data_IF_462427632179
#
_entry.id   IF_462427632179
#
_cell.length_a   1.000
_cell.length_b   1.000
_cell.length_c   1.000
_cell.angle_alpha   90.00
_cell.angle_beta   90.00
_cell.angle_gamma   90.00
#
_symmetry.space_group_name_H-M   'P 1'
#
loop_
_entity.id
_entity.type
_entity.pdbx_description
1 polymer ?
#
# COMPACT_ATOMS: atom_id res chain seq x y z
N UNK A 1 -80.88 -1.52 12.78
CA UNK A 1 -81.27 -2.94 11.34
C UNK A 1 -80.63 -3.83 11.40
N UNK A 2 -81.05 -5.05 11.13
CA UNK A 2 -80.88 -6.46 11.37
C UNK A 2 -79.25 -6.77 11.52
N UNK A 3 -78.71 -7.51 12.67
CA UNK A 3 -78.85 -8.75 12.32
C UNK A 3 -78.36 -9.72 11.14
N UNK A 4 -78.03 -11.31 11.63
CA UNK A 4 -77.98 -11.75 12.88
C UNK A 4 -76.81 -13.05 12.73
N UNK A 5 -76.92 -13.65 13.68
CA UNK A 5 -75.64 -14.84 13.47
C UNK A 5 -75.32 -15.80 12.73
N UNK A 6 -74.57 -17.22 12.39
CA UNK A 6 -74.06 -17.73 13.48
C UNK A 6 -72.88 -19.08 13.46
N UNK A 7 -72.49 -19.54 14.02
CA UNK A 7 -71.07 -20.59 14.57
C UNK A 7 -71.36 -21.94 13.34
N UNK A 8 -69.75 -22.32 14.38
CA UNK A 8 -69.79 -23.99 13.45
C UNK A 8 -68.12 -24.11 13.13
N UNK A 9 -67.43 -25.14 14.09
CA UNK A 9 -67.44 -26.02 15.05
C UNK A 9 -67.51 -28.02 14.26
N UNK A 10 -66.50 -28.32 13.85
CA UNK A 10 -65.99 -29.74 14.03
C UNK A 10 -67.03 -31.05 13.92
N UNK A 11 -66.38 -31.78 13.71
CA UNK A 11 -65.10 -32.57 13.66
C UNK A 11 -64.82 -33.84 12.79
N UNK A 12 -63.28 -34.57 13.13
CA UNK A 12 -62.91 -35.54 12.78
C UNK A 12 -63.99 -36.99 12.05
N UNK A 13 -62.93 -37.46 10.84
CA UNK A 13 -63.07 -38.91 11.27
C UNK A 13 -62.07 -39.49 10.75
N UNK A 14 -61.54 -40.66 11.48
CA UNK A 14 -60.33 -41.62 11.23
C UNK A 14 -61.13 -42.82 10.91
N UNK A 15 -60.31 -43.83 10.27
CA UNK A 15 -60.74 -45.21 10.16
C UNK A 15 -59.73 -46.61 9.41
N UNK A 16 -59.67 -47.47 10.18
CA UNK A 16 -58.37 -48.16 9.82
C UNK A 16 -58.81 -49.68 9.88
N UNK A 17 -59.00 -50.15 9.03
CA UNK A 17 -58.29 -51.57 9.16
C UNK A 17 -58.05 -52.52 7.76
N UNK A 18 -56.77 -53.27 8.24
CA UNK A 18 -56.17 -54.71 7.68
C UNK A 18 -57.53 -55.46 6.95
N UNK A 19 -56.78 -56.46 5.62
CA UNK A 19 -56.22 -57.90 6.02
C UNK A 19 -55.64 -58.08 4.30
N UNK A 20 -54.44 -58.32 4.44
CA UNK A 20 -53.75 -59.98 4.69
C UNK A 20 -53.38 -60.58 3.51
N UNK A 21 -52.47 -61.22 3.51
CA UNK A 21 -51.94 -61.94 1.67
C UNK A 21 -51.39 -61.80 1.42
N UNK A 22 -50.20 -61.94 1.35
CA UNK A 22 -49.39 -63.76 0.76
C UNK A 22 -49.43 -63.70 -0.54
N UNK A 23 -48.55 -64.57 -1.76
CA UNK A 23 -47.47 -64.30 -1.23
C UNK A 23 -46.31 -62.88 -1.87
N UNK A 24 -44.88 -62.94 -2.50
CA UNK A 24 -44.11 -64.36 -3.05
C UNK A 24 -42.69 -63.51 -3.14
N UNK A 25 -42.00 -64.13 -3.94
CA UNK A 25 -40.35 -63.71 -3.38
C UNK A 25 -39.48 -63.26 -4.84
N UNK A 26 -39.09 -62.13 -4.83
CA UNK A 26 -38.37 -61.88 -6.09
C UNK A 26 -36.92 -60.96 -5.63
N UNK A 27 -35.81 -61.77 -4.85
CA UNK A 27 -34.53 -61.42 -4.68
C UNK A 27 -33.70 -60.70 -5.98
N UNK A 28 -33.62 -59.47 -5.23
CA UNK A 28 -32.49 -58.26 -5.57
C UNK A 28 -31.17 -57.78 -5.36
N UNK A 29 -30.47 -57.95 -6.04
CA UNK A 29 -28.96 -57.89 -5.95
C UNK A 29 -28.53 -56.41 -5.09
N UNK A 30 -27.65 -56.15 -4.05
CA UNK A 30 -27.23 -54.62 -3.76
C UNK A 30 -26.47 -54.13 -4.53
N UNK A 31 -27.21 -52.73 -5.01
CA UNK A 31 -26.44 -51.49 -5.76
C UNK A 31 -25.59 -51.59 -5.11
N UNK A 32 -23.95 -51.58 -5.64
CA UNK A 32 -22.83 -51.15 -4.94
C UNK A 32 -22.46 -49.57 -5.01
N UNK A 33 -22.73 -48.57 -3.95
CA UNK A 33 -22.26 -47.66 -3.75
C UNK A 33 -21.02 -47.04 -4.41
N UNK A 34 -21.01 -46.96 -5.36
CA UNK A 34 -19.73 -46.44 -5.61
C UNK A 34 -19.26 -45.17 -5.05
N UNK A 35 -18.40 -44.53 -4.11
CA UNK A 35 -17.94 -43.72 -3.51
C UNK A 35 -17.93 -42.27 -4.10
N UNK A 36 -18.66 -41.58 -3.57
CA UNK A 36 -19.00 -40.01 -4.03
C UNK A 36 -17.65 -39.18 -3.68
N UNK A 37 -16.89 -38.95 -5.04
CA UNK A 37 -15.44 -38.64 -4.91
C UNK A 37 -15.13 -37.24 -4.51
N UNK A 38 -15.38 -36.84 -3.36
CA UNK A 38 -15.59 -35.10 -3.20
C UNK A 38 -14.36 -34.15 -3.19
N UNK A 39 -13.12 -34.89 -4.15
CA UNK A 39 -11.74 -34.39 -4.31
C UNK A 39 -11.85 -33.42 -5.46
N UNK A 40 -13.04 -33.57 -6.86
CA UNK A 40 -12.90 -32.66 -7.82
C UNK A 40 -13.78 -31.84 -7.84
N UNK A 41 -14.67 -31.17 -6.97
CA UNK A 41 -15.39 -30.17 -7.00
C UNK A 41 -14.63 -29.11 -7.22
N UNK A 42 -13.91 -28.62 -8.28
CA UNK A 42 -13.55 -26.91 -8.58
C UNK A 42 -14.77 -25.99 -8.03
N UNK A 43 -14.61 -24.73 -7.66
CA UNK A 43 -15.72 -24.04 -6.94
C UNK A 43 -15.44 -22.79 -7.95
N UNK A 44 -16.29 -23.35 -8.87
CA UNK A 44 -16.79 -22.06 -10.40
C UNK A 44 -16.94 -20.31 -9.56
N UNK A 45 -16.03 -19.73 -10.00
CA UNK A 45 -16.05 -18.60 -9.47
C UNK A 45 -16.73 -18.15 -10.12
N UNK A 46 -17.69 -16.83 -9.92
CA UNK A 46 -18.65 -15.76 -10.51
C UNK A 46 -17.84 -14.95 -10.98
N UNK A 47 -18.25 -13.88 -12.22
CA UNK A 47 -17.20 -12.95 -12.46
C UNK A 47 -17.39 -12.09 -11.58
N UNK A 48 -18.49 -11.34 -11.24
CA UNK A 48 -18.64 -10.30 -10.15
C UNK A 48 -17.61 -11.09 -8.56
N UNK A 49 -17.41 -12.10 -8.45
CA UNK A 49 -16.12 -12.63 -7.22
C UNK A 49 -14.73 -12.42 -7.98
N UNK A 50 -14.51 -12.26 -9.06
CA UNK A 50 -12.93 -11.71 -9.78
C UNK A 50 -12.40 -10.61 -9.37
N UNK A 51 -11.48 -10.36 -8.78
CA UNK A 51 -10.40 -9.28 -8.93
C UNK A 51 -9.86 -8.78 -10.17
N UNK A 52 -10.74 -7.41 -10.66
CA UNK A 52 -10.21 -7.42 -11.85
C UNK A 52 -8.57 -7.13 -12.39
N UNK A 53 -7.41 -7.18 -10.99
CA UNK A 53 -6.55 -6.59 -11.61
C UNK A 53 -5.49 -8.05 -11.55
N UNK A 54 -5.77 -9.04 -10.44
CA UNK A 54 -5.41 -10.56 -11.10
C UNK A 54 -6.30 -11.67 -10.84
N UNK A 55 -6.98 -11.54 -11.63
CA UNK A 55 -8.27 -12.42 -12.70
C UNK A 55 -7.88 -13.64 -11.69
N UNK A 56 -8.28 -13.34 -10.12
CA UNK A 56 -8.20 -14.51 -9.19
C UNK A 56 -9.85 -13.77 -8.35
N UNK A 57 -10.26 -14.92 -7.64
CA UNK A 57 -11.29 -14.61 -6.19
C UNK A 57 -10.48 -13.53 -5.72
N UNK A 58 -11.71 -12.66 -5.48
CA UNK A 58 -11.86 -10.87 -4.57
C UNK A 58 -11.02 -11.72 -3.25
N UNK A 59 -10.07 -10.87 -2.50
CA UNK A 59 -9.73 -11.44 -1.06
C UNK A 59 -9.05 -10.37 -0.08
N UNK A 60 -9.33 -10.14 0.83
CA UNK A 60 -9.76 -8.73 1.77
C UNK A 60 -10.00 -7.65 0.41
N UNK A 61 -11.30 -8.00 -0.15
CA UNK A 61 -11.99 -6.92 -1.19
C UNK A 61 -11.87 -5.21 -0.30
N UNK A 62 -11.50 -4.29 -0.88
CA UNK A 62 -11.48 -2.77 -0.75
C UNK A 62 -12.46 -2.35 -1.63
N UNK A 63 -13.37 -1.67 -1.88
CA UNK A 63 -14.36 -0.67 -2.69
C UNK A 63 -13.95 0.99 -2.58
N UNK A 64 -13.96 1.25 -3.62
CA UNK A 64 -13.69 2.71 -3.57
C UNK A 64 -14.56 3.41 -4.12
N UNK A 65 -14.22 4.85 -3.37
CA UNK A 65 -15.40 5.51 -3.62
C UNK A 65 -15.88 5.84 -4.67
N UNK A 66 -15.18 5.51 -5.93
CA UNK A 66 -16.03 5.29 -7.42
C UNK A 66 -16.79 4.22 -8.18
N UNK A 67 -17.40 3.13 -6.69
CA UNK A 67 -17.44 2.09 -6.48
C UNK A 67 -17.23 0.89 -7.28
N UNK A 68 -15.61 1.03 -7.43
CA UNK A 68 -14.85 -0.56 -8.22
C UNK A 68 -14.33 -1.32 -6.87
N UNK A 69 -14.32 -2.22 -7.04
CA UNK A 69 -14.23 -3.68 -5.81
C UNK A 69 -12.99 -4.36 -6.32
N UNK A 70 -11.80 -4.68 -5.35
CA UNK A 70 -11.09 -5.31 -5.48
C UNK A 70 -10.01 -5.60 -4.63
N UNK A 71 -8.91 -6.51 -4.60
CA UNK A 71 -8.35 -7.05 -3.42
C UNK A 71 -7.17 -5.86 -2.83
N UNK A 72 -7.56 -5.97 -1.53
CA UNK A 72 -6.72 -4.60 -0.89
C UNK A 72 -5.12 -4.55 -0.90
N UNK A 73 -4.68 -6.20 -1.06
CA UNK A 73 -3.31 -5.77 -1.70
C UNK A 73 -2.75 -5.59 -3.16
N UNK A 74 -3.71 -5.92 -3.88
CA UNK A 74 -3.34 -5.55 -5.53
C UNK A 74 -3.99 -3.86 -5.51
N UNK A 75 -4.74 -2.94 -4.59
CA UNK A 75 -4.64 -1.78 -4.67
C UNK A 75 -3.44 -1.42 -4.29
N UNK A 76 -2.96 -1.84 -2.79
CA UNK A 76 -2.01 -1.22 -2.41
C UNK A 76 -0.38 -1.31 -3.13
N UNK A 77 -0.37 -2.18 -4.15
CA UNK A 77 0.38 -2.94 -4.95
C UNK A 77 0.97 -1.52 -6.07
N UNK A 78 -0.82 -1.35 -6.75
CA UNK A 78 -0.62 -0.58 -7.55
C UNK A 78 -0.91 0.93 -7.36
N UNK A 79 -0.69 1.65 -5.92
CA UNK A 79 -0.66 2.72 -5.03
C UNK A 79 0.81 2.95 -5.34
N UNK A 80 1.64 1.60 -4.37
CA UNK A 80 3.37 1.82 -4.79
C UNK A 80 3.45 1.73 -6.39
N UNK A 81 3.12 1.42 -7.40
CA UNK A 81 3.80 1.12 -8.95
C UNK A 81 3.36 2.63 -9.44
N UNK A 82 1.99 3.07 -9.36
CA UNK A 82 1.51 4.76 -9.66
C UNK A 82 2.49 5.54 -9.59
N UNK A 83 3.57 6.45 -10.16
CA UNK A 83 3.79 7.57 -10.56
C UNK A 83 2.75 8.65 -10.36
N UNK A 84 1.83 8.44 -10.49
CA UNK A 84 0.35 9.39 -10.63
C UNK A 84 -0.30 9.60 -8.99
N UNK A 85 0.47 8.29 -7.65
CA UNK A 85 -0.74 8.34 -6.75
C UNK A 85 -0.24 9.70 -5.64
N UNK A 86 1.00 10.03 -5.81
CA UNK A 86 1.58 10.62 -4.14
C UNK A 86 1.71 12.20 -4.54
N UNK A 87 0.97 12.90 -5.19
CA UNK A 87 1.05 14.30 -5.09
C UNK A 87 -0.72 15.07 -4.91
N UNK A 88 -1.06 14.20 -3.95
CA UNK A 88 -2.30 14.92 -3.63
C UNK A 88 -1.82 16.62 -2.92
N UNK A 89 -2.99 17.56 -3.91
CA UNK A 89 -2.99 18.65 -3.51
C UNK A 89 -3.62 19.17 -2.28
N UNK A 90 -2.80 20.00 -0.96
CA UNK A 90 -3.09 20.42 0.61
C UNK A 90 -2.84 21.58 0.69
N UNK A 91 -4.08 22.01 1.59
CA UNK A 91 -3.26 23.47 1.98
C UNK A 91 -2.44 23.52 2.99
N UNK A 92 -1.47 25.27 2.84
CA UNK A 92 -0.51 25.54 3.17
C UNK A 92 -0.60 25.33 4.72
N UNK A 93 -1.35 25.45 5.46
CA UNK A 93 -1.62 25.12 6.89
C UNK A 93 -1.82 24.14 7.41
N UNK A 94 -1.96 22.89 6.62
CA UNK A 94 -2.21 20.99 6.96
C UNK A 94 -0.20 21.15 7.21
N UNK A 95 0.32 21.52 8.21
CA UNK A 95 1.54 21.24 9.00
C UNK A 95 1.28 19.87 10.08
N UNK A 96 -0.11 19.46 10.44
CA UNK A 96 -0.77 18.49 11.17
C UNK A 96 -0.10 17.01 10.76
N UNK A 97 0.18 16.17 10.73
CA UNK A 97 0.42 14.76 11.08
C UNK A 97 -1.17 14.04 10.73
N UNK A 98 -1.96 14.41 9.96
CA UNK A 98 -3.12 13.65 10.18
C UNK A 98 -2.85 12.10 10.62
N UNK A 99 -4.12 12.09 11.52
CA UNK A 99 -4.02 10.78 12.26
C UNK A 99 -4.08 9.47 11.04
N UNK A 100 -3.13 8.84 10.88
CA UNK A 100 -2.93 7.43 9.40
C UNK A 100 -4.35 6.79 10.41
N UNK A 101 -5.50 6.64 9.39
CA UNK A 101 -6.88 6.32 9.69
C UNK A 101 -6.62 4.51 8.67
N UNK A 102 -6.07 3.65 9.30
CA UNK A 102 -5.34 2.22 9.11
C UNK A 102 -5.91 1.88 7.78
N UNK A 103 -7.30 1.79 7.82
CA UNK A 103 -8.00 1.74 6.17
C UNK A 103 -8.08 2.33 4.90
N UNK A 104 -7.99 3.19 5.22
CA UNK A 104 -8.02 4.23 3.99
C UNK A 104 -7.03 4.92 3.13
N UNK A 105 -7.21 4.01 1.80
CA UNK A 105 -5.99 4.00 0.88
C UNK A 105 -6.73 5.34 -0.25
N UNK A 106 -6.16 6.37 -0.04
CA UNK A 106 -6.00 7.15 -1.30
C UNK A 106 -5.73 6.84 -2.24
N UNK A 107 -5.81 7.15 -3.68
CA UNK A 107 -5.44 6.49 -4.38
C UNK A 107 -5.90 6.92 -6.10
N UNK A 108 -5.48 6.82 -7.27
CA UNK A 108 -6.20 6.61 -8.20
C UNK A 108 -6.33 5.69 -8.73
N UNK A 109 -7.68 4.82 -8.62
CA UNK A 109 -8.55 4.04 -8.84
C UNK A 109 -8.34 3.14 -10.19
N UNK A 110 -7.65 2.05 -9.99
CA UNK A 110 -7.15 0.88 -11.46
C UNK A 110 -8.22 1.28 -12.75
N UNK A 111 -9.52 1.29 -12.35
CA UNK A 111 -10.22 0.71 -13.31
C UNK A 111 -10.80 2.21 -14.04
N UNK A 112 -11.10 3.35 -13.61
CA UNK A 112 -11.31 4.81 -13.92
C UNK A 112 -10.43 5.80 -13.92
N UNK A 113 -9.27 5.46 -13.34
CA UNK A 113 -8.48 6.29 -13.08
C UNK A 113 -8.78 7.97 -12.00
N UNK A 114 -9.85 7.93 -11.69
CA UNK A 114 -10.38 8.88 -10.67
C UNK A 114 -9.57 8.64 -9.48
N UNK A 115 -8.90 10.20 -9.13
CA UNK A 115 -8.96 10.06 -7.54
C UNK A 115 -9.69 9.54 -6.50
N UNK A 116 -9.86 8.17 -5.99
CA UNK A 116 -10.36 7.94 -5.07
C UNK A 116 -10.06 7.57 -3.59
N UNK A 117 -10.74 7.29 -2.50
CA UNK A 117 -10.69 6.46 -1.63
C UNK A 117 -11.04 5.11 -1.29
N UNK A 118 -10.60 3.99 -0.77
CA UNK A 118 -11.19 3.05 -0.75
C UNK A 118 -10.88 2.50 0.77
N UNK A 119 -12.24 1.62 0.82
CA UNK A 119 -12.86 1.33 2.33
C UNK A 119 -12.78 -0.38 2.02
N UNK A 120 -12.05 -1.13 3.38
CA UNK A 120 -12.68 -2.62 3.10
C UNK A 120 -14.23 -3.18 3.28
N UNK A 121 -14.27 -3.78 2.03
CA UNK A 121 -15.76 -4.44 1.87
C UNK A 121 -15.84 -5.58 2.73
N UNK A 122 -16.23 -5.66 4.10
CA UNK A 122 -16.57 -6.67 4.79
C UNK A 122 -17.64 -7.31 4.69
N UNK A 123 -18.76 -6.96 4.20
CA UNK A 123 -20.09 -7.77 3.79
C UNK A 123 -19.19 -8.72 2.86
N UNK A 124 -18.92 -8.01 1.55
CA UNK A 124 -18.59 -9.12 -0.24
C UNK A 124 -17.61 -9.57 0.53
N UNK A 125 -17.01 -9.83 1.69
CA UNK A 125 -15.62 -10.75 2.56
C UNK A 125 -16.32 -11.84 2.55
N UNK A 126 -17.05 -11.50 3.65
CA UNK A 126 -18.16 -12.70 4.09
C UNK A 126 -19.03 -13.42 3.04
N UNK A 127 -19.55 -12.86 1.76
CA UNK A 127 -20.14 -13.68 0.73
C UNK A 127 -19.31 -14.43 0.42
N UNK A 128 -17.85 -14.17 -0.03
CA UNK A 128 -16.85 -14.78 -1.12
C UNK A 128 -16.48 -16.25 0.38
N UNK A 129 -16.07 -15.91 1.50
CA UNK A 129 -15.68 -16.77 2.70
C UNK A 129 -17.25 -17.89 2.57
N UNK A 130 -18.11 -17.46 2.64
CA UNK A 130 -18.65 -18.91 2.34
C UNK A 130 -19.45 -19.29 0.97
N UNK A 131 -19.31 -18.52 0.16
CA UNK A 131 -19.45 -19.01 -1.49
C UNK A 131 -18.47 -19.79 -1.92
N UNK A 132 -17.21 -19.48 -1.64
CA UNK A 132 -15.46 -20.63 -2.05
C UNK A 132 -14.93 -20.56 -0.75
N UNK A 133 -15.50 -21.36 0.53
CA UNK A 133 -14.25 -21.35 1.05
C UNK A 133 -12.99 -22.47 1.08
N UNK A 134 -12.86 -23.28 0.35
CA UNK A 134 -11.57 -23.95 -0.29
C UNK A 134 -10.81 -22.62 -1.41
N UNK A 135 -11.29 -21.92 -2.42
CA UNK A 135 -10.59 -21.02 -3.19
C UNK A 135 -10.42 -19.39 -2.14
N UNK A 136 -10.98 -19.65 -1.41
CA UNK A 136 -10.83 -17.73 -0.38
C UNK A 136 -9.32 -18.57 0.43
N UNK A 137 -9.45 -19.79 1.22
CA UNK A 137 -8.62 -20.19 1.68
C UNK A 137 -6.96 -20.09 1.26
N UNK A 138 -7.42 -20.38 0.04
CA UNK A 138 -5.85 -20.04 -1.28
C UNK A 138 -5.69 -19.13 -1.40
N UNK A 139 -6.18 -18.08 -1.68
CA UNK A 139 -5.79 -16.54 -2.06
C UNK A 139 -5.37 -16.26 0.09
N UNK A 140 -5.58 -16.63 0.67
CA UNK A 140 -5.11 -16.16 2.28
C UNK A 140 -3.59 -17.17 1.77
N UNK A 141 -3.85 -17.81 1.73
CA UNK A 141 -2.31 -18.82 2.02
C UNK A 141 -1.08 -17.80 0.96
N UNK A 142 -2.02 -17.49 -0.39
CA UNK A 142 -0.63 -16.62 -1.19
C UNK A 142 -0.89 -14.95 -0.54
N UNK A 143 -1.76 -14.47 -0.44
CA UNK A 143 -1.71 -13.14 1.11
C UNK A 143 -0.80 -13.73 2.00
N UNK A 144 -0.86 -14.50 2.76
CA UNK A 144 0.31 -14.68 4.16
C UNK A 144 1.95 -15.24 3.49
N UNK A 145 2.17 -15.82 2.65
CA UNK A 145 3.47 -15.95 2.21
C UNK A 145 3.86 -14.54 1.28
N UNK A 146 2.89 -14.06 0.14
CA UNK A 146 3.57 -12.75 -0.09
C UNK A 146 3.75 -11.01 1.03
N UNK A 147 2.90 -11.78 2.57
CA UNK A 147 2.89 -10.68 3.39
C UNK A 147 4.11 -11.26 4.44
N UNK A 148 4.65 -12.38 4.41
CA UNK A 148 5.54 -13.40 5.22
C UNK A 148 7.00 -12.70 4.21
N UNK A 149 6.97 -12.74 2.68
CA UNK A 149 8.42 -12.42 2.05
C UNK A 149 8.78 -10.69 2.01
N UNK A 150 7.26 -9.92 2.04
CA UNK A 150 7.48 -8.25 2.35
C UNK A 150 7.91 -7.70 4.10
N UNK A 151 7.41 -8.94 4.87
CA UNK A 151 7.04 -8.76 6.11
C UNK A 151 8.82 -8.27 6.39
N UNK A 152 9.89 -7.63 6.12
CA UNK A 152 10.98 -7.09 6.54
C UNK A 152 10.09 -5.78 7.99
N UNK A 153 10.57 -5.98 9.08
CA UNK A 153 10.42 -4.49 10.20
C UNK A 153 11.18 -3.35 9.60
N UNK A 154 12.09 -3.20 8.67
CA UNK A 154 12.34 -2.38 8.21
C UNK A 154 11.90 -1.63 7.55
N UNK A 155 10.97 -1.70 6.67
CA UNK A 155 10.09 -0.89 5.96
C UNK A 155 9.30 -0.10 6.90
N UNK A 156 9.22 1.36 6.80
CA UNK A 156 8.99 2.36 7.52
C UNK A 156 8.33 3.73 6.34
N UNK A 157 7.00 4.20 6.85
CA UNK A 157 6.45 4.77 5.94
C UNK A 157 6.65 6.64 6.96
N UNK A 158 7.30 6.79 5.51
CA UNK A 158 7.36 8.65 5.55
C UNK A 158 6.58 9.12 4.71
N UNK A 159 5.87 10.45 5.25
CA UNK A 159 5.45 11.32 4.68
C UNK A 159 6.04 12.46 3.98
N UNK A 160 5.65 13.12 2.79
CA UNK A 160 6.68 14.52 2.75
C UNK A 160 5.58 15.51 2.01
N UNK A 161 5.71 16.45 2.42
CA UNK A 161 5.06 17.39 2.00
C UNK A 161 6.12 18.38 0.76
N UNK A 162 5.61 18.92 0.17
CA UNK A 162 6.75 19.78 -1.13
C UNK A 162 6.09 21.02 -1.74
N UNK A 163 6.34 22.13 -1.37
CA UNK A 163 5.61 22.91 -2.24
C UNK A 163 6.39 24.13 -2.23
N UNK A 164 5.68 25.36 -2.60
CA UNK A 164 6.66 26.51 -2.18
C UNK A 164 5.46 27.71 -1.41
N UNK A 165 5.76 28.31 -0.91
CA UNK A 165 5.07 29.94 0.02
C UNK A 165 5.49 30.80 -1.49
N UNK A 166 4.22 32.06 -1.17
CA UNK A 166 5.24 33.06 -2.18
C UNK A 166 4.40 34.68 -1.54
N UNK A 167 4.84 35.67 -1.98
CA UNK A 167 4.71 37.03 -1.18
C UNK A 167 5.50 38.01 -2.48
N UNK A 168 4.27 39.00 -2.77
CA UNK A 168 5.09 39.77 -3.79
C UNK A 168 6.17 40.94 -2.59
N UNK A 169 6.87 41.15 -3.42
CA UNK A 169 7.62 42.34 -2.26
C UNK A 169 7.70 44.08 -3.15
N UNK A 170 7.02 45.00 -2.60
CA UNK A 170 6.55 45.82 -2.54
C UNK A 170 8.14 46.69 -2.69
N UNK A 171 8.50 47.37 -3.80
CA UNK A 171 10.36 48.10 -3.75
C UNK A 171 9.65 49.42 -3.47
N UNK A 172 10.78 50.35 -2.34
CA UNK A 172 10.38 51.86 -2.11
C UNK A 172 10.29 52.44 -3.51
N UNK A 173 9.69 53.48 -3.48
CA UNK A 173 9.55 54.58 -4.44
C UNK A 173 11.27 55.00 -5.46
N UNK A 174 11.78 54.46 -4.90
CA UNK A 174 13.07 55.25 -5.34
C UNK A 174 14.26 54.31 -6.12
N UNK A 175 14.37 54.15 -7.36
CA UNK A 175 14.90 53.54 -8.19
C UNK A 175 14.25 52.13 -8.81
N UNK A 176 13.48 52.50 -10.52
CA UNK A 176 13.69 51.13 -11.18
C UNK A 176 13.05 49.97 -11.31
N UNK A 177 12.79 49.05 -12.44
CA UNK A 177 11.85 48.25 -12.24
C UNK A 177 12.60 47.06 -12.36
N UNK A 178 12.88 46.58 -10.85
CA UNK A 178 13.31 45.50 -10.55
C UNK A 178 12.27 44.13 -10.65
N UNK A 179 12.56 43.42 -11.78
CA UNK A 179 11.05 42.37 -12.12
C UNK A 179 11.18 41.68 -10.93
N UNK A 180 12.07 41.10 -10.34
CA UNK A 180 12.14 40.39 -9.40
C UNK A 180 11.07 40.61 -8.05
N UNK A 181 10.41 40.95 -8.20
CA UNK A 181 9.09 41.33 -7.13
C UNK A 181 8.45 40.03 -6.29
N UNK A 182 8.50 38.82 -7.46
CA UNK A 182 8.25 37.70 -6.45
C UNK A 182 9.18 36.89 -5.21
N UNK A 183 9.07 37.16 -4.64
CA UNK A 183 9.50 36.39 -2.90
C UNK A 183 8.84 35.32 -3.00
N UNK A 184 9.84 34.14 -3.30
CA UNK A 184 9.19 32.42 -3.19
C UNK A 184 10.02 31.84 -2.26
N UNK A 185 9.44 30.66 -1.33
CA UNK A 185 10.35 29.98 -0.51
C UNK A 185 9.81 27.97 -0.66
N UNK A 186 10.96 28.07 -1.49
CA UNK A 186 10.73 26.19 -1.78
C UNK A 186 10.92 25.85 -0.67
N UNK A 187 10.35 24.30 0.02
CA UNK A 187 10.38 23.76 1.10
C UNK A 187 10.04 22.11 0.41
N UNK A 188 10.95 21.31 1.70
CA UNK A 188 10.69 20.03 1.58
C UNK A 188 10.15 19.56 3.05
N UNK A 189 9.26 18.98 3.90
CA UNK A 189 9.37 19.09 4.80
C UNK A 189 8.56 17.32 5.12
N UNK A 190 9.37 16.06 5.42
CA UNK A 190 9.48 14.98 5.77
C UNK A 190 8.75 14.80 6.99
N UNK A 191 7.37 13.99 7.22
CA UNK A 191 7.60 13.44 8.86
C UNK A 191 8.58 13.05 9.61
N UNK A 192 9.98 12.59 8.87
CA UNK A 192 10.73 12.28 9.90
C UNK A 192 12.22 12.40 8.85
N UNK A 193 12.27 13.56 10.28
CA UNK A 193 13.49 14.09 9.75
C UNK A 193 15.06 13.59 9.85
N UNK A 194 14.77 12.54 10.68
CA UNK A 194 15.98 11.19 11.61
C UNK A 194 16.19 10.19 9.85
N UNK A 195 15.24 9.80 8.80
CA UNK A 195 15.40 9.38 7.53
C UNK A 195 16.35 9.86 6.68
N UNK A 196 15.91 11.27 6.57
CA UNK A 196 16.76 12.29 5.41
C UNK A 196 18.22 12.39 6.07
N UNK A 197 19.25 12.90 4.54
CA UNK A 197 20.34 12.99 4.99
C UNK A 197 20.55 14.63 4.54
N UNK A 198 20.29 14.61 3.27
CA UNK A 198 19.71 16.21 2.79
C UNK A 198 18.82 16.07 1.73
N UNK A 199 19.03 17.11 1.31
CA UNK A 199 18.01 17.74 0.02
C UNK A 199 18.45 18.66 -1.06
N UNK A 200 18.69 18.11 -2.50
CA UNK A 200 19.59 18.38 -3.56
C UNK A 200 18.70 19.29 -4.34
N UNK A 201 18.57 20.77 -4.32
CA UNK A 201 17.39 21.68 -5.01
C UNK A 201 18.53 22.34 -6.38
N UNK A 202 18.14 21.81 -7.07
CA UNK A 202 18.40 22.70 -8.67
C UNK A 202 17.25 23.80 -9.12
N UNK A 203 17.78 24.81 -9.17
CA UNK A 203 17.26 25.94 -9.56
C UNK A 203 18.04 26.25 -11.16
N UNK A 204 16.92 27.52 -11.74
CA UNK A 204 17.42 27.46 -13.08
C UNK A 204 18.60 28.16 -13.20
N UNK A 205 19.63 27.71 -14.33
CA UNK A 205 21.37 28.60 -14.17
C UNK A 205 20.79 29.64 -14.16
N UNK A 206 20.10 30.85 -14.16
CA UNK A 206 19.88 32.26 -14.04
C UNK A 206 20.31 32.45 -12.72
N UNK A 207 19.81 31.32 -11.28
CA UNK A 207 20.31 31.76 -10.29
C UNK A 207 21.40 32.07 -9.77
N UNK A 208 22.09 32.86 -9.29
CA UNK A 208 23.26 32.88 -8.07
C UNK A 208 23.39 31.72 -7.36
N UNK A 209 24.06 30.44 -7.59
CA UNK A 209 24.58 29.55 -6.85
C UNK A 209 23.38 28.96 -7.19
N UNK A 210 22.76 28.30 -8.48
CA UNK A 210 21.70 27.17 -8.78
C UNK A 210 22.02 25.53 -8.01
N UNK A 211 22.50 25.21 -7.70
CA UNK A 211 22.35 23.95 -6.95
C UNK A 211 22.34 24.37 -5.27
N UNK A 212 21.78 23.77 -4.59
CA UNK A 212 21.72 24.25 -3.01
C UNK A 212 21.47 22.41 -2.22
N UNK A 213 22.60 22.40 -1.80
CA UNK A 213 22.45 21.18 -0.31
C UNK A 213 21.58 21.72 1.15
N UNK A 214 20.72 21.14 1.06
CA UNK A 214 20.33 21.82 2.13
C UNK A 214 20.37 20.64 3.52
N UNK A 215 21.44 20.49 4.07
CA UNK A 215 22.03 19.33 4.85
C UNK A 215 20.84 19.23 6.53
N UNK A 216 20.00 20.05 6.50
CA UNK A 216 19.10 20.27 7.57
C UNK A 216 17.75 20.58 7.57
N UNK A 217 16.63 20.24 8.32
CA UNK A 217 15.30 20.86 8.38
C UNK A 217 15.58 22.36 9.00
N UNK A 218 14.69 23.04 8.18
CA UNK A 218 13.53 23.24 7.51
C UNK A 218 13.76 22.73 5.58
N UNK A 219 15.05 22.46 5.27
CA UNK A 219 15.16 22.05 3.87
C UNK A 219 14.40 22.44 2.91
N UNK A 220 14.49 23.90 3.03
CA UNK A 220 13.92 25.34 2.19
C UNK A 220 14.91 26.36 2.46
N UNK A 221 14.45 26.73 0.75
CA UNK A 221 15.15 27.96 -0.38
C UNK A 221 14.58 28.65 -0.69
N UNK A 222 14.71 30.39 0.09
CA UNK A 222 14.25 31.38 -0.40
C UNK A 222 15.03 31.95 -1.47
N UNK A 223 14.42 32.92 -2.51
CA UNK A 223 15.11 33.58 -3.75
C UNK A 223 14.09 34.59 -3.80
N UNK A 224 14.30 36.22 -4.73
CA UNK A 224 13.54 36.70 -5.45
C UNK A 224 13.34 36.23 -6.87
N UNK A 225 12.30 36.06 -7.63
CA UNK A 225 11.92 35.77 -9.16
C UNK A 225 11.17 36.97 -10.05
N UNK A 226 10.93 36.50 -11.26
CA UNK A 226 9.89 36.75 -11.67
C UNK A 226 9.40 36.46 -13.27
N UNK A 227 8.87 35.51 -12.59
CA UNK A 227 7.91 34.33 -13.45
C UNK A 227 8.26 32.96 -12.97
N UNK A 228 7.22 32.38 -13.01
CA UNK A 228 7.51 30.66 -12.88
C UNK A 228 8.05 29.70 -13.68
N UNK A 229 8.76 28.74 -12.63
CA UNK A 229 9.25 27.70 -13.28
C UNK A 229 9.34 26.59 -12.02
N UNK A 230 10.17 25.34 -13.12
CA UNK A 230 10.68 24.05 -12.17
C UNK A 230 11.65 23.72 -11.42
N UNK A 231 11.48 23.73 -10.32
CA UNK A 231 12.30 23.35 -9.30
C UNK A 231 12.43 21.73 -9.58
N UNK A 232 13.92 21.21 -9.41
CA UNK A 232 14.49 19.90 -9.48
C UNK A 232 14.91 19.59 -8.40
N UNK A 233 14.38 18.91 -7.17
CA UNK A 233 15.04 18.65 -6.44
C UNK A 233 15.24 16.88 -5.93
N UNK A 234 15.90 16.38 -5.03
CA UNK A 234 16.64 14.76 -4.88
C UNK A 234 16.81 14.92 -3.41
N UNK A 235 15.95 14.05 -2.88
CA UNK A 235 15.69 13.85 -1.65
C UNK A 235 16.64 12.56 -1.10
N UNK A 236 17.45 12.57 -0.20
CA UNK A 236 18.51 11.94 -0.15
C UNK A 236 18.42 11.25 1.29
N UNK A 237 18.45 9.75 1.33
CA UNK A 237 18.19 9.10 2.49
C UNK A 237 19.16 9.14 2.89
N UNK A 238 19.80 8.80 4.56
CA UNK A 238 20.66 8.16 5.23
C UNK A 238 21.34 6.88 4.63
N UNK A 239 22.54 6.63 4.93
CA UNK A 239 23.13 5.11 4.84
C UNK A 239 22.03 4.10 5.91
N UNK A 240 21.91 3.18 5.15
CA UNK A 240 21.27 1.83 5.28
C UNK A 240 19.59 1.88 5.37
N UNK A 241 19.39 3.28 4.79
CA UNK A 241 17.75 3.21 3.66
C UNK A 241 18.07 3.17 2.19
N UNK A 242 17.16 2.63 1.56
CA UNK A 242 16.58 3.13 0.18
C UNK A 242 14.77 3.19 0.22
N UNK A 243 14.61 4.04 -0.90
CA UNK A 243 12.96 4.11 -1.40
C UNK A 243 12.57 2.76 -2.19
N UNK A 244 11.95 2.54 -1.94
CA UNK A 244 10.96 1.45 -2.29
C UNK A 244 9.99 1.73 -3.69
N UNK A 245 9.92 3.23 -3.76
CA UNK A 245 9.27 3.99 -5.25
C UNK A 245 10.14 3.49 -6.41
N UNK A 246 9.68 3.26 -7.63
CA UNK A 246 10.32 2.57 -8.47
C UNK A 246 10.92 3.78 -9.34
N UNK A 247 10.78 4.88 -9.40
CA UNK A 247 11.69 6.08 -9.96
C UNK A 247 12.64 6.51 -9.08
N UNK A 248 13.14 6.12 -7.97
CA UNK A 248 14.08 6.09 -6.64
C UNK A 248 15.49 6.02 -7.82
N UNK A 249 16.72 6.63 -7.27
CA UNK A 249 17.86 6.32 -7.92
C UNK A 249 19.00 5.89 -7.36
N UNK A 250 20.17 5.25 -7.75
CA UNK A 250 21.32 5.69 -6.96
C UNK A 250 21.91 6.49 -6.71
N UNK A 251 22.73 6.67 -5.31
CA UNK A 251 23.39 7.95 -5.26
C UNK A 251 24.54 8.21 -6.05
N UNK A 252 25.44 9.47 -6.31
CA UNK A 252 26.62 8.71 -6.51
C UNK A 252 27.34 8.26 -5.99
N UNK A 253 27.46 8.17 -4.58
CA UNK A 253 28.41 7.11 -3.48
C UNK A 253 27.79 5.95 -3.33
N UNK A 254 26.94 5.43 -4.42
CA UNK A 254 26.73 3.95 -4.59
C UNK A 254 25.90 3.18 -3.76
N UNK A 255 25.16 4.40 -3.04
CA UNK A 255 24.22 3.76 -2.26
C UNK A 255 22.77 3.45 -2.82
N UNK A 256 22.14 2.76 -3.40
CA UNK A 256 21.44 2.73 -4.51
C UNK A 256 20.15 2.51 -3.67
N UNK A 257 18.94 3.26 -4.76
CA UNK A 257 18.10 3.32 -4.54
C UNK A 257 17.92 4.85 -3.35
N UNK A 258 18.73 5.30 -2.95
CA UNK A 258 18.99 6.50 -1.82
C UNK A 258 18.63 7.93 -2.36
N UNK A 259 17.99 8.41 -3.41
CA UNK A 259 18.32 8.82 -4.18
C UNK A 259 16.53 9.41 -4.57
N UNK A 260 15.53 10.20 -4.26
CA UNK A 260 14.13 10.45 -4.89
C UNK A 260 14.53 11.44 -5.61
N UNK A 261 14.53 11.48 -6.66
CA UNK A 261 13.87 12.96 -7.86
C UNK A 261 12.40 13.31 -7.70
N UNK A 262 12.00 14.55 -7.15
CA UNK A 262 11.02 15.21 -6.95
C UNK A 262 11.08 16.76 -8.09
N UNK A 263 9.84 16.58 -8.73
CA UNK A 263 10.01 17.99 -9.70
C UNK A 263 8.68 18.85 -9.21
N UNK A 264 8.90 20.21 -9.11
CA UNK A 264 7.81 20.71 -8.61
C UNK A 264 7.65 22.45 -9.38
N UNK A 265 6.74 22.43 -9.97
CA UNK A 265 6.33 23.91 -10.59
C UNK A 265 6.26 24.82 -9.56
N UNK A 266 6.60 25.80 -9.70
CA UNK A 266 6.87 27.02 -8.56
C UNK A 266 5.03 27.84 -8.81
N UNK A 267 4.66 27.67 -7.99
CA UNK A 267 3.13 28.29 -8.00
C UNK A 267 3.00 29.42 -6.95
N UNK A 268 2.90 30.87 -7.63
CA UNK A 268 2.38 32.27 -7.10
C UNK A 268 1.05 32.40 -6.51
N UNK A 269 -0.18 31.61 -7.22
CA UNK A 269 -1.29 32.20 -7.00
C UNK A 269 -1.56 31.57 -5.08
N UNK A 270 -2.54 32.94 -4.52
CA UNK A 270 -2.97 32.67 -3.57
C UNK A 270 -2.04 32.40 -2.20
N UNK A 271 -0.44 32.96 -2.36
CA UNK A 271 0.46 32.54 -1.60
C UNK A 271 1.13 31.34 -1.89
N UNK A 272 0.89 30.53 -2.68
CA UNK A 272 2.10 29.39 -2.71
C UNK A 272 0.90 28.58 -2.51
N UNK A 273 1.34 27.32 -3.23
CA UNK A 273 0.68 25.86 -2.97
C UNK A 273 1.80 24.50 -2.23
N UNK A 274 0.99 23.66 -1.62
CA UNK A 274 1.81 22.13 -1.66
C UNK A 274 1.11 21.26 -2.02
N UNK A 275 1.94 20.30 -1.46
CA UNK A 275 1.31 18.46 -2.44
C UNK A 275 1.92 17.57 -0.97
N UNK A 276 0.95 16.60 -1.20
CA UNK A 276 1.17 15.30 0.30
C UNK A 276 1.84 14.16 -0.59
N UNK A 277 3.04 13.80 -0.18
CA UNK A 277 3.19 12.49 -0.71
C UNK A 277 3.40 11.08 0.35
N UNK A 278 2.50 10.61 0.18
CA UNK A 278 2.91 9.38 0.93
C UNK A 278 3.91 7.90 1.08
N UNK A 279 4.84 7.30 1.45
CA UNK A 279 6.35 6.72 0.58
C UNK A 279 6.47 6.02 1.43
N UNK A 280 6.89 5.13 0.94
CA UNK A 280 8.00 3.78 1.94
C UNK A 280 9.59 3.93 1.98
N UNK A 281 10.15 3.90 2.99
CA UNK A 281 11.53 3.32 2.70
C UNK A 281 11.85 2.31 3.77
N UNK A 282 12.66 1.28 3.01
CA UNK A 282 13.19 -0.02 3.31
C UNK A 282 14.29 0.44 4.16
N UNK A 283 14.34 -0.13 5.20
CA UNK A 283 15.92 0.10 6.14
C UNK A 283 17.02 -1.45 5.58
N UNK A 284 18.13 -0.93 6.06
CA UNK A 284 18.49 -2.30 6.43
C UNK A 284 18.22 -2.98 7.87
N UNK A 285 17.65 -3.53 7.85
CA UNK A 285 16.99 -4.54 9.25
C UNK A 285 18.54 -4.97 9.35
N UNK A 286 18.48 -5.16 10.52
CA UNK A 286 19.89 -5.24 11.30
C UNK A 286 20.27 -6.88 10.81
N UNK A 287 21.55 -6.59 10.07
CA UNK A 287 21.95 -7.89 9.73
C UNK A 287 22.38 -8.07 11.21
N UNK A 288 22.46 -9.55 11.41
CA UNK A 288 22.84 -10.70 12.40
C UNK A 288 23.99 -10.83 11.99
N UNK A 289 25.21 -10.39 12.13
CA UNK A 289 26.54 -10.49 11.87
C UNK A 289 26.55 -12.38 12.28
N UNK A 290 26.61 -13.15 11.25
CA UNK A 290 27.03 -14.87 11.93
C UNK A 290 28.51 -15.12 12.93
N UNK A 291 28.11 -14.44 13.91
CA UNK A 291 29.39 -15.01 15.03
C UNK A 291 29.63 -16.69 14.94
N UNK A 292 29.46 -17.00 13.94
CA UNK A 292 29.63 -18.86 13.83
C UNK A 292 31.44 -18.01 13.17
N UNK A 293 32.66 -17.51 13.53
CA UNK A 293 33.71 -17.69 12.88
C UNK A 293 34.85 -17.24 13.92
N UNK A 294 34.89 -17.46 15.24
CA UNK A 294 36.01 -17.38 16.38
C UNK A 294 35.70 -18.66 17.45
N UNK A 295 35.51 -20.21 17.08
CA UNK A 295 35.18 -21.32 17.99
C UNK A 295 35.68 -22.65 17.08
N UNK A 296 37.07 -22.37 16.63
CA UNK A 296 37.45 -23.45 15.66
C UNK A 296 38.88 -23.23 15.46
N UNK A 297 39.46 -22.89 16.86
CA UNK A 297 40.75 -22.74 16.81
C UNK A 297 41.80 -23.05 18.51
N UNK A 298 40.66 -24.39 18.57
CA UNK A 298 41.32 -24.48 20.33
C UNK A 298 41.38 -25.97 20.59
N UNK A 299 41.30 -26.66 19.25
CA UNK A 299 41.35 -28.08 20.11
C UNK A 299 42.04 -28.84 18.36
N UNK A 300 43.47 -28.60 18.61
CA UNK A 300 44.81 -29.62 17.96
C UNK A 300 45.82 -30.37 19.13
N UNK A 301 45.06 -31.35 19.54
CA UNK A 301 45.74 -31.75 20.47
C UNK A 301 47.52 -32.04 20.17
N UNK A 302 48.02 -31.77 21.35
CA UNK A 302 49.69 -32.50 21.44
C UNK A 302 49.76 -33.60 20.97
N UNK A 303 50.80 -33.98 19.62
CA UNK A 303 51.32 -35.79 19.75
C UNK A 303 52.39 -35.34 19.70
N UNK A 304 52.89 -36.29 20.77
CA UNK A 304 54.29 -36.79 20.96
C UNK A 304 55.48 -37.42 19.91
N UNK A 305 56.72 -36.78 19.56
CA UNK A 305 57.48 -37.20 18.32
C UNK A 305 57.99 -38.73 18.95
N UNK A 306 57.49 -39.46 17.72
CA UNK A 306 58.22 -40.95 17.38
C UNK A 306 59.64 -41.17 17.44
N UNK A 307 60.60 -41.40 18.24
CA UNK A 307 61.87 -41.91 18.13
C UNK A 307 61.94 -43.17 16.73
N UNK A 308 62.56 -42.39 16.41
CA UNK A 308 63.75 -43.56 15.04
C UNK A 308 64.71 -44.76 15.76
N UNK A 309 64.31 -46.01 15.45
CA UNK A 309 65.29 -46.63 16.14
C UNK A 309 65.06 -48.33 15.17
N UNK A 310 66.17 -48.48 14.43
CA UNK A 310 66.52 -49.37 13.12
C UNK A 310 66.08 -49.05 11.87
#
# INVERSE_FOLDING_TARGET
MAATLVEGHSPARERSRTTAGMEECAERKPMSSKPFNLSAISEEIHEDDVCPICYSLLHKPVTTTCNHTMCELCLNTWADLTVIAYMNAVGLDEDTPEVLLPNLVESSCPMCRSSSTAVPNQDKEQQLKARYPRSYRRRQAESEEFEANESSDSVKPLTIYVGNTHRLVRVGSDNEETRNRHEWNFFVRPSRHDLIKEVHVHLHPTFRNPRLILQSPPFQARRLGWGCFTIYASVILKAGYCWLRNDAEDTTNGASKASLPIEWLLDFNNGGSQKRCRLKVQGEGERKEDKKKTRVATDKMISPPRTSSS
#
